data_IF_012633614764
#
_entry.id   IF_012633614764
#
_cell.length_a   1.000
_cell.length_b   1.000
_cell.length_c   1.000
_cell.angle_alpha   90.00
_cell.angle_beta   90.00
_cell.angle_gamma   90.00
#
_symmetry.space_group_name_H-M   'P 1'
#
loop_
_entity.id
_entity.type
_entity.pdbx_description
1 polymer ?
#
# COMPACT_ATOMS: atom_id res chain seq x y z
N UNK A 1 11.06 -13.06 -2.90
CA UNK A 1 10.27 -12.82 -1.38
C UNK A 1 9.07 -14.13 -1.93
N UNK A 2 8.83 -14.30 -0.82
CA UNK A 2 7.34 -15.49 -1.48
C UNK A 2 6.09 -14.78 -0.62
N UNK A 3 4.85 -14.71 -0.82
CA UNK A 3 4.15 -14.61 -0.06
C UNK A 3 2.52 -14.95 -0.14
N UNK A 4 2.50 -15.71 0.79
CA UNK A 4 1.15 -17.44 0.87
C UNK A 4 0.55 -16.78 2.04
N UNK A 5 -1.02 -16.94 1.94
CA UNK A 5 -1.48 -17.24 3.29
C UNK A 5 -1.38 -18.42 4.33
N UNK A 6 -1.11 -19.86 3.23
CA UNK A 6 -0.83 -21.06 3.97
C UNK A 6 0.37 -21.97 2.68
N UNK A 7 0.46 -22.45 3.43
CA UNK A 7 1.29 -23.18 2.56
C UNK A 7 0.77 -23.73 1.47
N UNK A 8 0.92 -23.84 -0.13
CA UNK A 8 0.39 -25.12 -0.80
C UNK A 8 0.62 -26.85 -0.21
N UNK A 9 -0.32 -27.44 -0.39
CA UNK A 9 0.21 -28.84 -1.00
C UNK A 9 1.16 -28.66 -2.10
N UNK A 10 2.13 -29.93 -1.99
CA UNK A 10 3.14 -30.02 -3.32
C UNK A 10 2.08 -30.43 -4.68
N UNK A 11 2.60 -29.88 -5.33
CA UNK A 11 2.49 -30.44 -7.00
C UNK A 11 2.43 -31.61 -7.22
N UNK A 12 1.13 -31.98 -6.92
CA UNK A 12 1.48 -33.59 -7.64
C UNK A 12 1.06 -32.98 -9.53
N UNK A 13 2.26 -33.39 -10.29
CA UNK A 13 2.03 -33.64 -11.40
C UNK A 13 1.30 -34.68 -12.73
N UNK A 14 0.62 -35.39 -11.59
CA UNK A 14 -0.53 -36.20 -12.41
C UNK A 14 -1.55 -35.44 -12.03
N UNK A 15 -1.66 -34.68 -10.97
CA UNK A 15 -3.23 -34.17 -10.68
C UNK A 15 -3.20 -32.34 -11.31
N UNK A 16 -2.02 -32.00 -11.32
CA UNK A 16 -1.44 -30.36 -11.65
C UNK A 16 -1.16 -30.20 -13.12
N UNK A 17 -1.81 -29.64 -13.60
CA UNK A 17 -1.52 -29.39 -15.12
C UNK A 17 -1.57 -27.74 -15.12
N UNK A 18 -0.36 -26.89 -15.96
CA UNK A 18 -0.34 -25.60 -16.48
C UNK A 18 -0.91 -25.38 -17.50
N UNK A 19 -2.31 -24.88 -17.14
CA UNK A 19 -3.69 -25.04 -18.10
C UNK A 19 -3.13 -23.39 -19.23
N UNK A 20 -2.52 -22.18 -18.57
CA UNK A 20 -2.79 -21.07 -19.15
C UNK A 20 -1.35 -20.07 -18.88
N UNK A 21 -0.70 -19.22 -19.70
CA UNK A 21 -0.04 -18.38 -19.28
C UNK A 21 -0.63 -16.79 -19.82
N UNK A 22 -0.10 -16.16 -18.69
CA UNK A 22 -0.53 -14.62 -18.87
C UNK A 22 -1.91 -14.57 -19.45
N UNK A 23 -2.91 -15.08 -18.78
CA UNK A 23 -4.56 -14.59 -19.04
C UNK A 23 -4.84 -14.12 -17.28
N UNK A 24 -6.10 -13.57 -17.03
CA UNK A 24 -6.70 -12.77 -16.26
C UNK A 24 -7.27 -13.99 -15.22
N UNK A 25 -6.60 -13.83 -13.83
CA UNK A 25 -7.07 -14.62 -12.78
C UNK A 25 -7.63 -13.95 -11.50
N UNK A 26 -8.19 -14.89 -11.11
CA UNK A 26 -8.90 -14.11 -9.38
C UNK A 26 -7.72 -14.95 -8.36
N UNK A 27 -7.02 -14.11 -7.40
CA UNK A 27 -6.30 -14.31 -6.25
C UNK A 27 -6.37 -13.84 -4.81
N UNK A 28 -7.06 -14.71 -3.95
CA UNK A 28 -7.57 -13.61 -2.41
C UNK A 28 -8.33 -12.97 -3.03
N UNK A 29 -9.74 -13.32 -3.53
CA UNK A 29 -10.71 -12.58 -4.07
C UNK A 29 -10.59 -11.14 -4.57
N UNK A 30 -9.09 -11.25 -4.84
CA UNK A 30 -8.65 -10.24 -6.04
C UNK A 30 -8.68 -10.54 -7.45
N UNK A 31 -8.89 -9.47 -8.65
CA UNK A 31 -8.85 -9.50 -10.17
C UNK A 31 -7.84 -9.02 -10.08
N UNK A 32 -6.32 -10.02 -11.05
CA UNK A 32 -5.12 -9.56 -11.45
C UNK A 32 -5.12 -10.06 -13.15
N UNK A 33 -4.95 -8.51 -13.37
CA UNK A 33 -4.47 -8.58 -15.16
C UNK A 33 -3.06 -8.90 -15.07
N UNK A 34 -3.06 -9.46 -16.71
CA UNK A 34 -1.62 -9.42 -17.26
C UNK A 34 -0.71 -8.13 -17.58
N UNK A 35 0.44 -7.78 -16.72
CA UNK A 35 0.77 -6.28 -16.64
C UNK A 35 0.45 -5.63 -15.51
N UNK A 36 -0.39 -5.98 -14.38
CA UNK A 36 -0.61 -4.94 -13.17
C UNK A 36 0.47 -5.60 -12.15
N UNK A 37 0.67 -4.47 -11.15
CA UNK A 37 1.81 -3.92 -9.89
C UNK A 37 1.49 -4.79 -9.19
N UNK A 38 2.29 -5.80 -8.53
CA UNK A 38 2.36 -6.58 -7.49
C UNK A 38 3.47 -5.88 -6.80
N UNK A 39 2.69 -5.57 -5.08
CA UNK A 39 3.58 -4.91 -3.93
C UNK A 39 3.43 -5.69 -3.30
N UNK A 40 4.39 -6.17 -2.61
CA UNK A 40 4.58 -7.10 -1.31
C UNK A 40 5.51 -6.92 -0.24
N UNK A 41 5.23 -6.93 1.17
CA UNK A 41 5.82 -6.54 2.34
C UNK A 41 5.39 -7.68 3.31
N UNK A 42 6.06 -7.09 4.79
CA UNK A 42 5.27 -7.92 5.87
C UNK A 42 4.34 -8.01 6.20
N UNK A 43 3.09 -7.17 5.31
CA UNK A 43 1.39 -7.15 5.89
C UNK A 43 0.63 -8.21 4.84
N UNK A 44 1.87 -8.34 3.10
CA UNK A 44 1.28 -9.32 2.55
C UNK A 44 1.36 -8.61 0.94
N UNK A 45 0.21 -9.44 0.20
CA UNK A 45 0.16 -8.80 -1.22
C UNK A 45 -0.87 -8.01 -1.65
N UNK A 46 -0.17 -7.14 -2.71
CA UNK A 46 -1.37 -6.05 -3.27
C UNK A 46 -1.29 -5.99 -4.60
N UNK A 47 -2.46 -5.78 -5.33
CA UNK A 47 -2.39 -5.71 -6.56
C UNK A 47 -2.91 -4.26 -6.86
N UNK A 48 -1.91 -3.38 -7.56
CA UNK A 48 -2.46 -2.05 -8.29
C UNK A 48 -2.23 -2.41 -10.18
N UNK A 49 -3.81 -1.90 -10.29
CA UNK A 49 -4.09 -1.80 -11.69
C UNK A 49 -2.59 -0.93 -12.14
N UNK A 50 -2.67 -1.66 -13.86
CA UNK A 50 -1.68 -0.84 -14.59
C UNK A 50 -1.73 0.47 -14.83
N UNK A 51 -3.20 0.96 -15.43
CA UNK A 51 -3.45 2.00 -15.56
C UNK A 51 -3.54 3.23 -14.52
N UNK A 52 -3.40 2.41 -13.41
CA UNK A 52 -3.42 3.60 -12.48
C UNK A 52 -2.75 3.50 -11.39
N UNK A 53 -1.16 3.03 -11.91
CA UNK A 53 -0.37 3.09 -10.75
C UNK A 53 0.34 4.15 -10.76
N UNK A 54 0.78 4.63 -11.69
CA UNK A 54 1.29 6.41 -11.76
C UNK A 54 0.48 6.72 -10.50
N UNK A 55 -0.48 7.16 -11.10
CA UNK A 55 -2.03 7.71 -10.21
C UNK A 55 -2.01 7.90 -8.75
N UNK A 56 -1.83 6.38 -8.49
CA UNK A 56 -1.64 6.07 -7.00
C UNK A 56 -0.03 6.16 -6.19
N UNK A 57 1.06 5.85 -7.04
CA UNK A 57 1.64 5.80 -6.54
C UNK A 57 2.30 8.11 -6.26
N UNK A 58 1.83 8.64 -7.27
CA UNK A 58 1.89 10.22 -6.83
C UNK A 58 1.18 10.52 -5.49
N UNK A 59 -0.60 10.09 -5.28
CA UNK A 59 -1.01 9.94 -3.84
C UNK A 59 -0.21 9.64 -2.80
N UNK A 60 -0.03 8.31 -2.96
CA UNK A 60 0.71 7.69 -1.80
C UNK A 60 2.00 8.29 -1.08
N UNK A 61 2.63 9.05 -2.60
CA UNK A 61 3.91 9.59 -1.87
C UNK A 61 3.31 11.10 -0.97
N UNK A 62 2.54 11.67 -1.38
CA UNK A 62 1.55 12.74 0.04
C UNK A 62 1.62 12.34 1.07
N UNK A 63 0.16 10.84 0.86
CA UNK A 63 0.00 10.17 2.27
C UNK A 63 1.92 10.01 3.12
N UNK A 64 2.55 9.48 2.73
CA UNK A 64 3.35 9.11 3.21
C UNK A 64 4.22 10.29 3.93
N UNK A 65 4.63 11.32 3.52
CA UNK A 65 4.96 12.66 4.07
C UNK A 65 3.95 12.68 4.72
N UNK A 66 2.73 12.64 4.32
CA UNK A 66 1.90 13.23 6.09
C UNK A 66 1.78 12.81 7.12
N UNK A 67 2.18 11.16 6.95
CA UNK A 67 2.11 10.14 8.34
C UNK A 67 3.84 10.24 8.93
N UNK A 68 4.15 10.94 8.01
CA UNK A 68 6.11 10.75 9.09
C UNK A 68 6.24 12.04 10.40
N UNK A 69 4.77 13.39 9.33
CA UNK A 69 4.58 14.34 9.60
C UNK A 69 3.42 14.03 11.39
N UNK A 70 2.66 13.03 11.29
CA UNK A 70 1.52 12.56 12.58
C UNK A 70 2.64 11.88 13.14
N UNK A 71 3.42 10.69 13.07
CA UNK A 71 4.63 9.96 13.78
C UNK A 71 5.17 11.06 14.86
N UNK A 72 5.98 12.20 13.84
CA UNK A 72 6.83 12.61 14.89
C UNK A 72 5.74 13.92 15.90
N UNK A 73 4.48 13.84 15.11
CA UNK A 73 3.50 15.17 16.61
C UNK A 73 3.36 13.90 17.59
N UNK A 74 2.81 12.70 17.29
CA UNK A 74 2.26 11.48 18.31
C UNK A 74 3.68 11.15 19.14
N UNK A 75 4.58 10.97 19.27
CA UNK A 75 5.76 10.93 19.66
C UNK A 75 5.97 12.06 20.46
N UNK A 76 5.51 13.00 20.08
CA UNK A 76 6.09 14.36 20.66
C UNK A 76 5.23 14.78 21.65
N UNK A 77 3.96 14.21 22.18
CA UNK A 77 3.20 13.89 22.60
C UNK A 77 1.36 14.52 22.48
N UNK A 78 1.42 14.69 20.90
CA UNK A 78 0.04 15.44 20.31
C UNK A 78 -0.69 14.33 20.17
N UNK A 79 -2.53 14.35 20.72
CA UNK A 79 -3.76 13.78 20.83
C UNK A 79 -4.08 13.37 19.23
N UNK A 80 -4.11 12.11 18.61
CA UNK A 80 -4.33 11.02 17.23
C UNK A 80 -5.82 11.83 17.24
N UNK A 81 -6.52 12.40 18.29
CA UNK A 81 -8.23 12.76 17.89
C UNK A 81 -7.66 14.25 17.37
N UNK A 82 -7.81 14.23 15.75
CA UNK A 82 -8.17 15.10 14.73
C UNK A 82 -6.66 15.55 14.45
N UNK A 83 -5.93 15.21 14.91
CA UNK A 83 -4.83 14.63 13.73
C UNK A 83 -4.81 13.76 12.85
N UNK A 84 -5.64 12.61 13.07
CA UNK A 84 -5.67 11.53 12.13
C UNK A 84 -6.98 11.18 12.51
N UNK A 85 -7.62 11.10 10.94
CA UNK A 85 -7.92 12.09 9.86
C UNK A 85 -7.31 13.21 10.59
N UNK A 86 -6.99 14.21 9.54
CA UNK A 86 -6.78 15.61 9.99
C UNK A 86 -8.09 16.45 10.01
N UNK A 87 -9.04 16.08 10.94
CA UNK A 87 -10.18 16.74 11.02
C UNK A 87 -9.91 18.71 11.65
N UNK A 88 -8.84 18.99 11.99
CA UNK A 88 -8.72 20.15 12.88
C UNK A 88 -7.77 20.96 11.52
N UNK A 89 -8.35 22.04 10.91
CA UNK A 89 -7.42 23.18 10.31
C UNK A 89 -6.61 23.10 10.78
N UNK A 90 -6.12 23.67 12.39
CA UNK A 90 -4.72 24.21 13.09
C UNK A 90 -3.43 22.75 12.40
N UNK A 91 -4.12 21.18 12.50
CA UNK A 91 -3.06 20.68 11.95
C UNK A 91 -2.33 20.51 10.46
N UNK A 92 -3.59 21.07 9.65
CA UNK A 92 -2.77 21.21 8.35
C UNK A 92 -1.79 22.34 8.12
N UNK A 93 -2.32 23.47 8.99
CA UNK A 93 -1.10 24.66 8.56
C UNK A 93 0.40 23.84 9.69
N UNK A 94 0.10 23.33 10.26
CA UNK A 94 1.25 22.55 11.46
C UNK A 94 2.24 21.46 10.28
N UNK A 95 1.14 21.01 9.45
CA UNK A 95 2.04 19.54 8.11
C UNK A 95 2.81 20.79 7.13
N UNK A 96 2.12 22.06 6.66
CA UNK A 96 2.40 22.72 5.69
C UNK A 96 3.52 23.29 6.22
N UNK A 97 4.08 23.65 7.53
CA UNK A 97 5.52 24.46 8.10
C UNK A 97 6.16 23.42 8.49
N UNK A 98 5.81 22.10 8.89
CA UNK A 98 6.53 21.04 8.80
C UNK A 98 7.47 20.65 7.09
N UNK A 99 6.47 20.19 6.65
CA UNK A 99 6.64 19.96 5.42
C UNK A 99 7.94 20.90 4.98
N UNK A 100 7.66 22.67 5.07
CA UNK A 100 9.10 23.40 4.85
C UNK A 100 10.05 23.35 5.54
N UNK A 101 9.62 22.91 6.36
CA UNK A 101 11.52 22.66 7.38
C UNK A 101 11.70 21.55 7.18
N UNK A 102 11.40 20.63 6.39
CA UNK A 102 11.85 18.64 6.83
C UNK A 102 12.43 18.98 4.83
N UNK A 103 11.75 19.75 4.44
CA UNK A 103 11.90 19.46 2.56
C UNK A 103 11.81 18.42 2.12
N UNK A 104 10.50 17.86 2.32
CA UNK A 104 9.50 17.14 1.35
C UNK A 104 8.58 18.21 0.57
#
# INVERSE_FOLDING_TARGET
>A
PAYYARPSAPTNLTHHEALDINVPISCGDAPIFPGDVLVGDKDGGMVVPAHLADEIAEECTGMECFEDFVLEEVRGGASIIGLYPCTKPENQEKYEAWRKKAGR
#
